data_IF_382308887824
#
_entry.id   IF_382308887824
#
_cell.length_a   1.000
_cell.length_b   1.000
_cell.length_c   1.000
_cell.angle_alpha   90.00
_cell.angle_beta   90.00
_cell.angle_gamma   90.00
#
_symmetry.space_group_name_H-M   'P 1'
#
loop_
_entity.id
_entity.type
_entity.pdbx_description
1 polymer ?
#
# COMPACT_ATOMS: atom_id res chain seq x y z
N UNK A 1 -11.09 2.14 0.92
CA UNK A 1 -11.76 1.79 -0.02
C UNK A 1 -11.65 0.27 -0.23
N UNK A 2 -12.52 -0.66 -0.64
CA UNK A 2 -12.34 -2.22 -0.44
C UNK A 2 -12.19 -2.53 -1.92
N UNK A 3 -10.89 -3.33 -1.89
CA UNK A 3 -9.98 -3.32 -3.27
C UNK A 3 -10.16 -5.27 -3.67
N UNK A 4 -10.73 -5.62 -4.14
CA UNK A 4 -10.90 -7.41 -4.85
C UNK A 4 -10.11 -7.63 -5.95
N UNK A 5 -8.80 -8.67 -5.28
CA UNK A 5 -8.05 -9.35 -6.31
C UNK A 5 -8.80 -10.31 -7.09
N UNK A 6 -8.48 -10.11 -8.10
CA UNK A 6 -9.18 -11.45 -9.29
C UNK A 6 -7.70 -11.75 -10.24
N UNK A 7 -7.59 -13.28 -9.92
CA UNK A 7 -6.68 -14.16 -11.04
C UNK A 7 -7.60 -15.02 -11.91
N UNK A 8 -6.99 -14.69 -13.43
CA UNK A 8 -8.19 -15.66 -14.34
C UNK A 8 -9.96 -15.38 -13.99
N UNK A 9 -10.21 -13.92 -13.88
CA UNK A 9 -11.53 -13.55 -13.59
C UNK A 9 -12.08 -14.49 -11.95
N UNK A 10 -11.68 -15.25 -11.58
CA UNK A 10 -12.02 -15.37 -9.63
C UNK A 10 -11.44 -14.53 -8.96
N UNK A 11 -12.07 -14.65 -7.80
CA UNK A 11 -11.74 -13.60 -6.48
C UNK A 11 -11.11 -14.48 -5.81
N UNK A 12 -9.95 -13.99 -5.12
CA UNK A 12 -8.34 -14.92 -4.43
C UNK A 12 -8.16 -14.05 -3.17
N UNK A 13 -8.68 -12.49 -3.09
CA UNK A 13 -8.18 -12.00 -2.00
C UNK A 13 -8.99 -10.57 -2.45
N UNK A 14 -8.88 -10.15 -1.12
CA UNK A 14 -9.93 -8.68 -0.41
C UNK A 14 -8.68 -7.93 0.14
N UNK A 15 -8.73 -6.64 0.07
CA UNK A 15 -7.52 -5.84 0.76
C UNK A 15 -8.85 -4.18 0.68
N UNK A 16 -8.72 -3.83 2.11
CA UNK A 16 -9.08 -2.92 2.48
C UNK A 16 -7.97 -1.84 2.31
N UNK A 17 -7.88 -0.94 1.85
CA UNK A 17 -7.20 0.41 1.87
C UNK A 17 -7.78 1.67 2.21
N UNK A 18 -7.18 2.43 3.29
CA UNK A 18 -7.57 3.80 3.87
C UNK A 18 -6.42 4.68 3.89
N UNK A 19 -6.81 6.01 3.39
CA UNK A 19 -5.88 7.01 2.74
C UNK A 19 -6.36 7.99 3.98
N UNK A 20 -5.33 8.79 4.49
CA UNK A 20 -5.31 10.07 5.05
C UNK A 20 -4.71 10.86 4.31
N UNK A 21 -5.37 11.91 3.34
CA UNK A 21 -4.39 12.66 2.75
C UNK A 21 -4.22 14.03 3.71
N UNK A 22 -4.89 14.21 4.84
CA UNK A 22 -4.66 15.53 5.56
C UNK A 22 -3.27 15.46 6.56
N UNK A 23 -2.29 14.69 6.66
CA UNK A 23 -1.28 14.00 7.50
C UNK A 23 -0.09 14.35 6.61
N UNK A 24 0.93 15.03 6.91
CA UNK A 24 2.44 14.88 6.14
C UNK A 24 3.42 14.36 7.14
N UNK A 25 3.94 13.32 6.27
CA UNK A 25 3.55 12.35 5.24
C UNK A 25 2.05 11.55 5.55
N UNK A 26 1.49 11.99 3.93
CA UNK A 26 0.23 11.50 3.81
C UNK A 26 0.22 9.95 4.31
N UNK A 27 -0.48 8.93 4.80
CA UNK A 27 -0.99 7.77 4.90
C UNK A 27 -1.38 7.06 4.98
N UNK A 28 -1.51 5.66 4.58
CA UNK A 28 -2.72 4.84 3.99
C UNK A 28 -2.19 3.35 5.34
N UNK A 29 -3.52 2.96 5.43
CA UNK A 29 -3.84 1.88 6.03
C UNK A 29 -3.87 0.82 5.22
N UNK A 30 -3.63 -0.65 5.45
CA UNK A 30 -3.83 -1.52 3.88
C UNK A 30 -4.42 -2.90 5.35
N UNK A 31 -5.43 -3.25 5.22
CA UNK A 31 -6.22 -4.86 5.83
C UNK A 31 -6.47 -5.65 4.66
N UNK A 32 -5.57 -6.51 4.91
CA UNK A 32 -6.08 -7.58 3.69
C UNK A 32 -6.94 -8.92 4.52
N UNK A 33 -7.85 -9.17 3.69
CA UNK A 33 -9.01 -10.64 3.96
C UNK A 33 -8.20 -11.54 3.61
N UNK A 34 -7.23 -11.40 3.25
CA UNK A 34 -6.62 -13.36 2.85
C UNK A 34 -5.38 -13.37 2.70
N UNK A 35 -5.15 -14.15 2.79
CA UNK A 35 -3.68 -15.04 2.56
C UNK A 35 -3.19 -14.66 3.85
N UNK A 36 -1.70 -14.42 4.13
CA UNK A 36 -0.71 -14.74 5.32
C UNK A 36 -0.92 -13.08 6.25
N UNK A 37 -1.33 -12.62 5.77
CA UNK A 37 -1.55 -10.99 6.48
C UNK A 37 -3.16 -11.00 6.83
N UNK A 38 -3.82 -12.06 6.52
CA UNK A 38 -5.19 -11.50 6.73
C UNK A 38 -5.58 -11.16 8.39
N UNK A 39 -6.31 -10.20 8.54
CA UNK A 39 -7.04 -9.69 9.47
C UNK A 39 -5.81 -8.53 10.35
N UNK A 40 -4.44 -8.40 9.55
CA UNK A 40 -3.52 -7.51 10.24
C UNK A 40 -3.96 -6.38 9.62
N UNK A 41 -3.60 -5.53 10.19
CA UNK A 41 -3.43 -3.35 9.85
C UNK A 41 -1.98 -3.50 9.53
N UNK A 42 -1.52 -3.00 8.57
CA UNK A 42 -0.82 -2.85 8.16
C UNK A 42 -0.71 -1.14 7.48
N UNK A 43 0.50 -0.46 8.58
CA UNK A 43 0.75 0.82 7.91
C UNK A 43 1.70 1.26 7.55
N UNK A 44 0.99 2.03 6.95
CA UNK A 44 2.74 3.51 6.06
C UNK A 44 2.26 4.53 5.38
N UNK A 45 2.96 5.00 4.74
CA UNK A 45 2.81 6.19 4.29
C UNK A 45 3.07 6.16 2.49
N UNK A 46 2.61 6.90 1.80
CA UNK A 46 2.48 7.41 0.41
C UNK A 46 2.63 8.71 -0.39
N UNK A 47 3.26 8.78 -1.14
CA UNK A 47 3.57 10.09 -1.96
C UNK A 47 2.72 9.87 -3.62
N UNK A 48 2.22 11.05 -3.78
CA UNK A 48 1.85 11.02 -5.17
C UNK A 48 2.55 12.71 -5.85
N UNK A 49 3.11 11.93 -6.87
CA UNK A 49 4.15 13.12 -7.22
C UNK A 49 3.84 13.04 -9.28
N UNK A 50 3.31 13.60 -9.53
CA UNK A 50 2.39 13.52 -10.86
C UNK A 50 1.89 12.09 -10.99
N UNK A 51 2.74 11.29 -12.02
CA UNK A 51 2.64 10.20 -12.37
C UNK A 51 3.12 8.85 -11.39
N UNK A 52 3.95 9.73 -10.37
CA UNK A 52 4.76 8.41 -9.25
C UNK A 52 3.88 8.69 -8.43
N UNK A 53 3.63 7.23 -7.60
CA UNK A 53 3.18 7.22 -7.04
C UNK A 53 4.44 6.25 -6.03
N UNK A 54 4.80 6.58 -4.65
CA UNK A 54 5.74 5.97 -3.46
C UNK A 54 5.08 5.27 -2.25
N UNK A 55 5.02 4.50 -2.14
CA UNK A 55 4.36 3.65 -0.61
C UNK A 55 5.19 3.40 -0.24
N UNK A 56 5.33 3.79 1.64
CA UNK A 56 6.51 3.18 1.95
C UNK A 56 5.51 2.12 3.76
N UNK A 57 5.86 0.96 3.28
CA UNK A 57 4.47 -0.06 4.41
C UNK A 57 5.77 -0.54 5.37
N UNK A 58 5.34 -0.21 6.84
CA UNK A 58 5.99 -1.05 8.14
C UNK A 58 6.20 -2.08 8.19
N UNK A 59 6.70 -3.00 9.24
CA UNK A 59 6.92 -4.60 9.14
C UNK A 59 4.98 -4.45 9.82
N UNK A 60 5.18 -5.99 9.77
CA UNK A 60 3.79 -6.47 11.00
C UNK A 60 4.16 -5.72 12.05
N UNK A 61 2.63 -5.09 13.02
CA UNK A 61 2.88 -4.69 14.22
C UNK A 61 4.11 -3.75 14.65
N UNK A 62 4.66 -3.25 13.18
CA UNK A 62 5.53 -1.42 13.84
C UNK A 62 4.33 -0.50 13.59
N UNK A 63 4.49 0.61 14.05
CA UNK A 63 4.79 2.21 13.76
C UNK A 63 4.88 2.63 12.09
N UNK A 64 3.97 3.67 12.11
CA UNK A 64 4.40 3.92 10.60
C UNK A 64 5.62 4.39 10.47
N UNK A 65 6.28 4.31 9.11
CA UNK A 65 7.36 5.03 8.98
C UNK A 65 7.40 6.45 8.71
N UNK A 66 8.49 6.71 9.41
CA UNK A 66 8.57 8.85 8.87
C UNK A 66 9.19 8.88 7.51
N UNK A 67 9.88 8.47 7.28
CA UNK A 67 10.27 8.81 5.64
C UNK A 67 10.11 7.84 4.73
N UNK A 68 10.31 7.94 3.28
CA UNK A 68 10.41 7.11 2.34
C UNK A 68 11.51 6.33 1.84
N UNK A 69 11.80 5.37 2.90
CA UNK A 69 13.23 5.19 2.98
C UNK A 69 12.88 3.52 3.62
N UNK A 70 13.58 2.17 2.59
CA UNK A 70 13.64 1.34 3.14
C UNK A 70 15.02 0.63 3.77
N UNK A 71 15.47 0.26 4.95
CA UNK A 71 16.52 0.54 5.47
C UNK A 71 16.93 -1.31 5.33
N UNK A 72 18.11 -1.35 4.81
CA UNK A 72 18.87 -2.66 4.78
C UNK A 72 18.72 -3.49 6.34
N UNK A 73 18.10 -4.94 6.26
CA UNK A 73 18.33 -5.22 7.30
C UNK A 73 16.84 -4.85 8.50
N UNK A 74 15.95 -4.38 7.70
CA UNK A 74 14.14 -4.06 7.98
C UNK A 74 13.71 -4.58 7.02
N UNK A 75 12.48 -5.35 7.69
CA UNK A 75 11.12 -5.61 6.88
C UNK A 75 10.30 -4.57 6.17
N UNK A 76 10.70 -3.01 6.29
CA UNK A 76 9.91 -1.94 5.83
C UNK A 76 10.27 -2.47 4.08
N UNK A 77 9.09 -2.00 3.19
CA UNK A 77 8.89 -2.33 2.28
C UNK A 77 8.67 -1.12 0.92
N UNK A 78 9.87 -0.27 0.63
CA UNK A 78 9.24 0.78 -0.52
C UNK A 78 8.91 0.35 -1.72
N UNK A 79 7.76 1.18 -2.00
CA UNK A 79 7.19 0.65 -3.63
C UNK A 79 6.88 1.84 -4.33
N UNK A 80 7.89 1.50 -5.58
CA UNK A 80 7.46 2.95 -6.48
C UNK A 80 6.57 2.39 -7.98
N UNK A 81 5.57 3.06 -7.90
CA UNK A 81 4.79 2.93 -9.45
C UNK A 81 4.74 4.03 -10.39
N UNK A 82 4.66 3.58 -11.07
CA UNK A 82 4.34 4.68 -12.22
C UNK A 82 2.77 4.31 -12.75
N UNK A 83 2.22 5.44 -13.24
CA UNK A 83 0.65 5.34 -13.38
C UNK A 83 0.54 4.98 -14.91
N UNK A 84 0.47 3.61 -15.54
CA UNK A 84 0.21 3.60 -16.93
C UNK A 84 -0.70 4.53 -17.50
N UNK A 85 -0.55 4.80 -18.79
CA UNK A 85 -1.33 5.70 -19.24
C UNK A 85 -2.45 5.08 -19.74
N UNK A 86 -3.85 5.00 -19.70
CA UNK A 86 -4.95 4.75 -19.90
C UNK A 86 -4.95 3.81 -20.89
N UNK A 87 -5.38 2.66 -21.47
CA UNK A 87 -5.53 2.23 -22.95
C UNK A 87 -6.45 3.24 -23.77
N UNK A 88 -5.82 3.81 -24.41
CA UNK A 88 -7.09 4.75 -25.62
C UNK A 88 -8.19 3.64 -26.11
N UNK A 89 -9.23 3.31 -26.02
CA UNK A 89 -10.66 2.42 -26.86
C UNK A 89 -10.93 3.64 -27.54
#
# INVERSE_FOLDING_TARGET
KHVVWKRDGKRFAGTTVELNPEVNPKTLDVSPDGGPMKGEKLLGIYKLEGDILTICMAPKGKDRPAKFEAIAGTDETLMVFKKKPKPQN
#
